data_IF_278880666429
#
_entry.id   IF_278880666429
#
_cell.length_a   1.000
_cell.length_b   1.000
_cell.length_c   1.000
_cell.angle_alpha   90.00
_cell.angle_beta   90.00
_cell.angle_gamma   90.00
#
_symmetry.space_group_name_H-M   'P 1'
#
loop_
_entity.id
_entity.type
_entity.pdbx_description
1 polymer ?
#
# COMPACT_ATOMS: atom_id res chain seq x y z
N UNK A 1 9.45 6.16 -2.21
CA UNK A 1 8.35 6.89 -1.76
C UNK A 1 7.12 7.12 -2.20
N UNK A 2 6.27 7.30 -1.18
CA UNK A 2 4.87 7.43 -1.87
C UNK A 2 4.98 9.03 -1.94
N UNK A 3 4.69 9.40 -3.00
CA UNK A 3 4.14 10.57 -3.10
C UNK A 3 2.91 11.45 -3.39
N UNK A 4 1.66 10.22 -3.64
CA UNK A 4 0.52 10.60 -3.78
C UNK A 4 0.08 9.14 -3.20
N UNK A 5 -0.92 9.49 -2.44
CA UNK A 5 -1.97 8.86 -2.02
C UNK A 5 -3.69 9.34 -1.50
N UNK A 6 -4.27 8.71 -1.95
CA UNK A 6 -6.02 9.07 -1.94
C UNK A 6 -6.08 7.72 -1.13
N UNK A 7 -7.30 7.58 -0.31
CA UNK A 7 -7.75 6.47 0.12
C UNK A 7 -8.98 6.86 0.68
N UNK A 8 -10.74 6.08 0.21
CA UNK A 8 -11.58 6.28 0.45
C UNK A 8 -11.60 4.88 0.70
N UNK A 9 -13.48 5.08 1.72
CA UNK A 9 -14.02 3.82 1.91
C UNK A 9 -15.00 3.42 0.80
N UNK A 10 -15.02 1.89 0.70
CA UNK A 10 -16.31 1.86 -0.21
C UNK A 10 -17.30 1.68 0.47
N UNK A 11 -18.54 1.31 0.18
CA UNK A 11 -19.63 1.01 0.38
C UNK A 11 -19.98 -0.77 1.27
N UNK A 12 -19.01 -1.23 0.86
CA UNK A 12 -18.85 -3.03 1.32
C UNK A 12 -17.63 -2.64 2.34
N UNK A 13 -17.48 -1.50 2.99
CA UNK A 13 -16.48 -1.85 4.72
C UNK A 13 -15.00 -2.36 3.98
N UNK A 14 -14.51 -2.34 2.55
CA UNK A 14 -13.73 -1.96 2.28
C UNK A 14 -12.69 -0.57 1.92
N UNK A 15 -11.65 -0.47 1.83
CA UNK A 15 -11.06 0.70 1.53
C UNK A 15 -10.21 0.79 0.39
N UNK A 16 -10.42 1.77 -0.39
CA UNK A 16 -10.19 1.73 -1.73
C UNK A 16 -8.68 2.61 -1.77
N UNK A 17 -7.74 2.17 -1.86
CA UNK A 17 -6.23 2.77 -1.94
C UNK A 17 -5.41 3.33 -3.36
N UNK A 18 -5.70 4.53 -3.67
CA UNK A 18 -4.60 4.90 -5.13
C UNK A 18 -3.40 5.81 -4.83
N UNK A 19 -2.29 5.26 -5.17
CA UNK A 19 -0.99 5.05 -4.26
C UNK A 19 -0.01 5.64 -6.40
N UNK A 20 0.53 6.64 -5.68
CA UNK A 20 2.16 6.34 -6.91
C UNK A 20 3.12 6.41 -5.94
N UNK A 21 4.49 5.22 -6.25
CA UNK A 21 5.83 5.05 -5.56
C UNK A 21 6.93 5.87 -6.34
N UNK A 22 7.81 6.65 -5.88
CA UNK A 22 8.88 6.99 -6.61
C UNK A 22 9.86 5.93 -6.01
N UNK A 23 10.59 5.47 -6.97
CA UNK A 23 12.13 4.57 -6.45
C UNK A 23 12.98 5.62 -7.33
N UNK A 24 13.32 6.19 -6.11
CA UNK A 24 14.80 7.46 -6.18
C UNK A 24 16.07 6.78 -6.41
N UNK A 25 16.11 5.75 -6.30
CA UNK A 25 17.21 4.85 -6.63
C UNK A 25 17.64 4.47 -8.38
N UNK A 26 16.41 4.48 -8.81
CA UNK A 26 16.68 4.19 -10.36
C UNK A 26 15.79 5.14 -10.94
N UNK A 27 15.19 6.12 -10.57
CA UNK A 27 14.36 6.82 -11.30
C UNK A 27 13.07 6.85 -11.84
N UNK A 28 12.41 5.37 -11.25
CA UNK A 28 11.46 4.31 -11.14
C UNK A 28 10.11 4.76 -10.93
N UNK A 29 8.75 4.97 -11.81
CA UNK A 29 7.62 5.17 -11.43
C UNK A 29 6.58 4.07 -11.32
N UNK A 30 5.72 4.04 -9.91
CA UNK A 30 4.74 3.01 -10.24
C UNK A 30 3.34 3.93 -9.63
N UNK A 31 2.22 3.38 -10.28
CA UNK A 31 1.19 3.74 -10.10
C UNK A 31 0.40 2.94 -9.97
N UNK A 32 -0.38 2.55 -8.87
CA UNK A 32 -1.47 1.43 -8.85
C UNK A 32 -2.78 1.67 -7.91
N UNK A 33 -4.06 1.21 -8.10
CA UNK A 33 -4.45 1.10 -6.78
C UNK A 33 -5.11 -0.49 -6.13
N UNK A 34 -5.18 -0.57 -5.57
CA UNK A 34 -6.38 -2.06 -4.40
C UNK A 34 -7.12 -1.68 -3.82
N UNK A 35 -8.04 -2.53 -3.47
CA UNK A 35 -8.93 -2.27 -2.02
C UNK A 35 -8.56 -3.26 -0.85
N UNK A 36 -8.12 -2.53 0.16
CA UNK A 36 -7.68 -2.96 1.47
C UNK A 36 -9.06 -3.43 2.10
N UNK A 37 -8.49 -4.43 2.99
CA UNK A 37 -9.78 -5.08 4.03
C UNK A 37 -10.40 -4.36 5.10
N UNK A 38 -11.31 -4.27 5.56
CA UNK A 38 -11.29 -3.78 6.70
C UNK A 38 -10.88 -3.69 8.09
N UNK A 39 -10.00 -4.88 8.12
CA UNK A 39 -8.69 -5.11 9.02
C UNK A 39 -7.60 -4.65 8.80
N UNK A 40 -7.28 -4.90 7.57
CA UNK A 40 -6.06 -4.01 6.57
C UNK A 40 -6.05 -2.36 7.01
N UNK A 41 -7.36 -2.00 6.62
CA UNK A 41 -7.47 -0.42 6.63
C UNK A 41 -7.86 0.12 8.27
N UNK A 42 -7.99 -1.00 9.22
CA UNK A 42 -8.14 -0.20 11.08
C UNK A 42 -6.65 -0.49 11.40
N UNK A 43 -5.76 -1.43 10.66
CA UNK A 43 -4.41 -1.70 10.92
C UNK A 43 -3.80 -0.90 10.76
N UNK A 44 -3.55 -0.33 9.26
CA UNK A 44 -3.26 0.79 8.81
C UNK A 44 -3.66 1.99 9.26
N UNK A 45 -4.79 2.55 9.55
CA UNK A 45 -5.32 3.94 10.36
C UNK A 45 -4.35 3.60 11.77
N UNK A 46 -4.48 2.51 12.66
CA UNK A 46 -3.79 2.53 13.69
C UNK A 46 -2.09 2.72 13.28
N UNK A 47 -1.27 2.68 12.47
CA UNK A 47 -0.24 2.77 12.51
C UNK A 47 0.31 4.71 12.23
N UNK A 48 -0.97 5.16 12.31
CA UNK A 48 -0.65 6.58 12.14
C UNK A 48 0.41 7.15 13.05
N UNK A 49 0.98 8.31 12.84
CA UNK A 49 2.28 9.05 13.95
C UNK A 49 1.45 10.63 13.72
N UNK A 50 2.85 11.68 14.40
CA UNK A 50 1.97 12.65 14.90
C UNK A 50 2.54 13.62 13.49
N UNK A 51 3.49 13.07 12.75
CA UNK A 51 4.15 13.57 11.57
C UNK A 51 3.19 13.41 10.54
N UNK A 52 2.72 12.08 10.58
CA UNK A 52 2.56 11.35 9.15
C UNK A 52 1.21 10.60 9.49
N UNK A 53 0.06 11.01 9.34
CA UNK A 53 -1.54 10.24 9.72
C UNK A 53 -1.58 9.13 8.44
N UNK A 54 -0.59 9.31 7.65
CA UNK A 54 -0.89 8.14 6.49
C UNK A 54 0.04 7.12 6.50
N UNK A 55 1.16 7.23 7.52
CA UNK A 55 2.18 6.45 7.71
C UNK A 55 2.01 4.76 7.81
N UNK A 56 1.06 4.19 8.40
CA UNK A 56 0.31 2.73 8.54
C UNK A 56 0.03 2.69 6.61
N UNK A 57 -0.82 3.40 6.57
CA UNK A 57 -1.09 3.21 4.54
C UNK A 57 -0.29 3.36 3.67
N UNK A 58 1.25 3.92 4.23
CA UNK A 58 2.43 3.54 3.04
C UNK A 58 2.79 2.95 3.29
N UNK A 59 2.93 1.96 4.65
CA UNK A 59 3.64 0.46 4.87
C UNK A 59 3.03 -0.47 4.06
N UNK A 60 1.32 -0.58 4.61
CA UNK A 60 0.63 -1.23 3.97
C UNK A 60 0.72 -1.41 2.25
N UNK A 61 1.07 -0.13 0.99
CA UNK A 61 0.92 -0.34 -0.18
C UNK A 61 2.43 -0.72 -0.19
N UNK A 62 3.79 -0.17 0.31
CA UNK A 62 5.06 -0.76 0.52
C UNK A 62 5.01 -2.43 0.00
N UNK A 63 4.07 -2.76 1.31
CA UNK A 63 3.98 -4.54 1.35
C UNK A 63 3.27 -4.89 0.69
N UNK A 64 2.47 -4.29 -0.13
CA UNK A 64 1.88 -4.97 -1.29
C UNK A 64 2.67 -5.42 -2.24
N UNK A 65 3.42 -4.23 -2.54
CA UNK A 65 3.94 -4.18 -3.52
C UNK A 65 5.10 -5.24 -4.01
N UNK A 66 5.55 -5.23 -2.52
CA UNK A 66 6.43 -6.48 -2.59
C UNK A 66 6.42 -7.92 -2.46
N UNK A 67 4.89 -8.39 -1.57
CA UNK A 67 4.29 -9.15 -1.82
C UNK A 67 4.06 -9.58 -3.03
N UNK A 68 3.31 -8.92 -4.22
CA UNK A 68 3.10 -9.27 -5.57
C UNK A 68 4.32 -9.27 -6.84
N UNK A 69 5.32 -8.75 -6.40
CA UNK A 69 6.53 -8.69 -7.22
C UNK A 69 7.19 -9.55 -6.94
N UNK A 70 7.01 -10.14 -5.41
CA UNK A 70 7.98 -11.31 -5.35
C UNK A 70 6.63 -12.92 -5.87
N UNK A 71 6.05 -12.45 -5.75
CA UNK A 71 4.92 -13.81 -6.17
C UNK A 71 4.82 -13.64 -7.38
N UNK A 72 4.58 -12.44 -8.45
CA UNK A 72 4.96 -12.39 -10.09
C UNK A 72 6.19 -12.93 -10.09
N UNK A 73 7.35 -12.97 -9.56
CA UNK A 73 8.61 -13.69 -9.51
C UNK A 73 8.59 -15.32 -9.54
N UNK A 74 7.52 -16.13 -8.98
CA UNK A 74 7.46 -17.15 -8.94
C UNK A 74 8.20 -17.50 -7.45
N UNK A 75 8.05 -16.63 -6.51
CA UNK A 75 8.56 -16.53 -5.22
C UNK A 75 7.41 -17.22 -4.29
N UNK A 76 5.77 -17.30 -4.68
CA UNK A 76 5.07 -17.70 -3.87
C UNK A 76 4.66 -19.29 -3.49
N UNK A 77 5.71 -19.72 -4.06
CA UNK A 77 5.37 -21.55 -3.58
C UNK A 77 7.06 -21.92 -3.16
N UNK A 78 7.21 -21.88 -2.14
CA UNK A 78 7.95 -22.37 -1.08
C UNK A 78 8.72 -22.25 0.27
N UNK A 79 7.85 -22.17 0.84
CA UNK A 79 8.51 -23.13 2.55
C UNK A 79 7.06 -23.29 2.94
#
# INVERSE_FOLDING_TARGET
>A
MITSLDVKQNSDNTTHVVYTVVFSGTNHQAYGNFDATADEASTAFSGSTKEDMWAGFKQLVLTRLKTEATNALGGGTSE
#
